data_IF_758055100453
#
_entry.id   IF_758055100453
#
_cell.length_a   1.000
_cell.length_b   1.000
_cell.length_c   1.000
_cell.angle_alpha   90.00
_cell.angle_beta   90.00
_cell.angle_gamma   90.00
#
_symmetry.space_group_name_H-M   'P 1'
#
loop_
_entity.id
_entity.type
_entity.pdbx_description
1 polymer ?
#
# COMPACT_ATOMS: atom_id res chain seq x y z
N UNK A 1 -19.19 -41.08 -58.81
CA UNK A 1 -19.91 -40.58 -57.83
C UNK A 1 -18.94 -40.83 -56.44
N UNK A 2 -18.48 -39.62 -55.94
CA UNK A 2 -17.62 -39.47 -55.29
C UNK A 2 -18.00 -38.48 -54.02
N UNK A 3 -18.44 -39.15 -53.03
CA UNK A 3 -18.39 -38.13 -51.97
C UNK A 3 -17.60 -37.44 -51.04
N UNK A 4 -18.12 -36.09 -50.87
CA UNK A 4 -17.13 -35.12 -50.08
C UNK A 4 -17.85 -35.33 -48.52
N UNK A 5 -16.48 -35.51 -47.39
CA UNK A 5 -16.85 -35.75 -46.28
C UNK A 5 -17.05 -34.22 -45.50
N UNK A 6 -18.26 -34.48 -45.02
CA UNK A 6 -19.18 -33.52 -44.58
C UNK A 6 -18.59 -33.31 -42.76
N UNK A 7 -17.51 -32.35 -42.89
CA UNK A 7 -16.94 -32.04 -41.03
C UNK A 7 -18.03 -31.41 -40.39
N UNK A 8 -18.05 -32.59 -38.89
CA UNK A 8 -18.80 -31.97 -37.86
C UNK A 8 -18.11 -31.07 -36.73
N UNK A 9 -18.44 -29.71 -37.01
CA UNK A 9 -17.93 -29.04 -36.01
C UNK A 9 -18.72 -28.64 -34.36
N UNK A 10 -18.12 -29.18 -33.26
CA UNK A 10 -18.60 -28.84 -32.04
C UNK A 10 -19.32 -27.53 -31.85
N UNK A 11 -20.71 -27.55 -30.96
CA UNK A 11 -21.48 -27.18 -31.37
C UNK A 11 -21.20 -25.77 -30.17
N UNK A 12 -20.87 -24.21 -31.17
CA UNK A 12 -20.73 -22.83 -30.65
C UNK A 12 -20.83 -22.71 -28.97
N UNK A 13 -19.36 -21.66 -29.47
CA UNK A 13 -19.04 -20.57 -28.35
C UNK A 13 -19.59 -19.76 -28.72
N UNK A 14 -20.24 -18.70 -27.97
CA UNK A 14 -21.15 -17.29 -27.95
C UNK A 14 -19.83 -16.36 -28.84
N UNK A 15 -20.21 -16.48 -30.18
CA UNK A 15 -19.18 -15.70 -30.83
C UNK A 15 -20.03 -14.10 -30.61
N UNK A 16 -19.01 -13.30 -29.42
CA UNK A 16 -19.39 -12.09 -29.74
C UNK A 16 -19.33 -11.81 -31.10
N UNK A 17 -20.48 -10.71 -31.08
CA UNK A 17 -20.63 -9.94 -33.03
C UNK A 17 -19.38 -9.40 -32.81
N UNK A 18 -18.70 -9.58 -34.07
CA UNK A 18 -17.39 -8.31 -34.23
C UNK A 18 -18.09 -6.71 -34.37
N UNK A 19 -18.17 -6.00 -32.96
CA UNK A 19 -18.07 -5.10 -33.00
C UNK A 19 -17.80 -4.12 -34.38
N UNK A 20 -18.70 -3.55 -35.28
CA UNK A 20 -18.68 -3.22 -36.39
C UNK A 20 -18.42 -1.64 -36.02
N UNK A 21 -17.26 -1.15 -35.27
CA UNK A 21 -16.60 0.02 -35.69
C UNK A 21 -16.65 0.53 -36.89
N UNK A 22 -17.24 1.96 -36.54
CA UNK A 22 -17.26 2.80 -37.98
C UNK A 22 -16.29 2.91 -38.30
N UNK A 23 -15.70 2.42 -39.99
CA UNK A 23 -14.36 2.66 -40.74
C UNK A 23 -14.08 4.50 -40.18
N UNK A 24 -12.41 3.99 -39.34
CA UNK A 24 -11.94 5.63 -39.29
C UNK A 24 -12.00 6.65 -40.02
N UNK A 25 -12.11 7.56 -39.91
CA UNK A 25 -12.45 8.94 -41.03
C UNK A 25 -11.28 8.68 -41.63
N UNK A 26 -11.39 8.89 -43.41
CA UNK A 26 -10.64 9.19 -44.14
C UNK A 26 -9.19 10.00 -43.68
N UNK A 27 -9.99 11.03 -43.12
CA UNK A 27 -8.80 11.90 -42.54
C UNK A 27 -7.46 11.28 -41.86
N UNK A 28 -7.72 10.15 -41.17
CA UNK A 28 -6.22 9.70 -40.80
C UNK A 28 -5.32 9.02 -41.57
N UNK A 29 -5.40 9.02 -43.29
CA UNK A 29 -4.39 8.79 -43.69
C UNK A 29 -4.04 9.74 -44.69
N UNK A 30 -4.44 10.60 -44.94
CA UNK A 30 -4.33 12.05 -45.98
C UNK A 30 -4.08 13.13 -44.92
N UNK A 31 -3.27 13.23 -44.16
CA UNK A 31 -2.51 14.48 -43.40
C UNK A 31 -1.19 14.47 -43.92
N UNK A 32 -1.65 14.74 -45.57
CA UNK A 32 0.08 14.97 -46.00
C UNK A 32 0.56 16.27 -46.06
N UNK A 33 0.23 16.68 -44.93
CA UNK A 33 1.34 18.30 -45.01
C UNK A 33 2.66 17.53 -43.93
N UNK A 34 3.58 17.00 -44.27
CA UNK A 34 4.77 16.75 -43.97
C UNK A 34 5.29 17.73 -43.35
N UNK A 35 5.05 18.09 -42.15
CA UNK A 35 5.21 19.55 -41.35
C UNK A 35 7.05 19.30 -41.55
N UNK A 36 7.36 19.75 -42.17
CA UNK A 36 8.56 20.28 -41.97
C UNK A 36 9.08 19.13 -41.44
N UNK A 37 9.67 17.91 -41.52
CA UNK A 37 10.42 16.91 -40.68
C UNK A 37 12.14 16.93 -41.39
N UNK A 38 12.62 18.43 -41.75
CA UNK A 38 14.20 18.98 -42.45
C UNK A 38 14.84 18.97 -41.41
N UNK A 39 15.66 18.08 -41.04
CA UNK A 39 16.85 18.24 -39.61
C UNK A 39 17.41 19.62 -40.65
N UNK A 40 17.94 20.55 -39.77
CA UNK A 40 18.46 21.68 -40.62
C UNK A 40 19.87 21.42 -41.13
N UNK A 41 20.52 21.92 -41.86
CA UNK A 41 21.60 21.93 -42.07
C UNK A 41 22.97 22.41 -41.32
N UNK A 42 22.69 23.01 -40.21
CA UNK A 42 23.49 22.54 -39.21
C UNK A 42 23.37 21.65 -38.30
N UNK A 43 21.98 20.86 -38.35
CA UNK A 43 21.88 19.43 -37.30
C UNK A 43 22.36 18.46 -38.08
N UNK A 44 23.02 18.26 -39.57
CA UNK A 44 23.45 17.50 -39.70
C UNK A 44 25.29 17.31 -39.89
N UNK A 45 25.58 18.71 -39.85
CA UNK A 45 26.81 18.68 -39.00
C UNK A 45 27.48 18.49 -37.73
N UNK A 46 26.23 18.20 -36.82
CA UNK A 46 26.44 18.04 -35.55
C UNK A 46 26.91 16.10 -35.17
N UNK A 47 27.97 15.94 -34.32
CA UNK A 47 27.92 14.38 -33.80
C UNK A 47 26.29 14.32 -33.15
N UNK A 48 26.39 12.54 -33.26
CA UNK A 48 25.31 12.25 -32.62
C UNK A 48 24.58 12.39 -31.01
N UNK A 49 25.87 12.97 -30.32
CA UNK A 49 25.85 12.84 -29.12
C UNK A 49 25.35 14.31 -28.66
N UNK A 50 26.25 15.55 -29.59
CA UNK A 50 25.66 17.17 -29.73
C UNK A 50 23.97 16.87 -30.29
N UNK A 51 23.56 15.96 -31.83
CA UNK A 51 22.28 16.47 -31.71
C UNK A 51 21.41 16.02 -30.71
N UNK A 52 21.50 14.81 -29.79
CA UNK A 52 21.29 14.49 -28.79
C UNK A 52 20.71 15.32 -28.10
N UNK A 53 21.57 15.78 -27.41
CA UNK A 53 21.58 16.79 -26.53
C UNK A 53 20.67 17.96 -26.86
N UNK A 54 20.50 18.67 -27.97
CA UNK A 54 20.06 19.52 -28.20
C UNK A 54 19.03 19.58 -28.49
N UNK A 55 18.12 18.20 -29.10
CA UNK A 55 17.38 17.44 -28.93
C UNK A 55 16.39 17.50 -27.53
N UNK A 56 17.03 16.91 -26.80
CA UNK A 56 16.71 16.99 -25.36
C UNK A 56 16.44 18.47 -24.85
N UNK A 57 17.22 19.12 -24.83
CA UNK A 57 17.80 20.77 -24.40
C UNK A 57 16.13 21.04 -25.13
N UNK A 58 15.99 21.10 -26.02
CA UNK A 58 14.72 21.35 -26.88
C UNK A 58 13.27 21.37 -26.29
N UNK A 59 13.30 20.10 -25.87
CA UNK A 59 12.50 19.00 -25.22
C UNK A 59 12.38 19.79 -24.07
N UNK A 60 13.30 20.76 -23.49
CA UNK A 60 13.45 20.55 -21.77
C UNK A 60 13.38 19.04 -20.45
N UNK A 61 13.56 18.44 -21.22
CA UNK A 61 13.77 16.73 -20.72
C UNK A 61 14.73 16.90 -19.45
N UNK A 62 15.59 17.67 -19.38
CA UNK A 62 16.51 17.98 -18.46
C UNK A 62 16.18 19.23 -17.27
N UNK A 63 15.37 19.63 -17.57
CA UNK A 63 14.33 20.61 -16.44
C UNK A 63 13.51 19.64 -15.88
N UNK A 64 13.88 20.00 -14.44
CA UNK A 64 12.72 19.78 -13.41
C UNK A 64 11.56 20.27 -14.04
N UNK A 65 10.41 19.43 -13.40
CA UNK A 65 9.23 19.89 -13.72
C UNK A 65 8.45 20.84 -12.92
N UNK A 66 7.85 21.94 -13.29
CA UNK A 66 7.43 22.71 -12.13
C UNK A 66 6.21 21.88 -10.82
N UNK A 67 5.97 20.73 -11.20
CA UNK A 67 5.14 19.71 -10.42
C UNK A 67 6.64 19.24 -9.45
N UNK A 68 7.42 18.37 -9.97
CA UNK A 68 8.74 17.88 -9.29
C UNK A 68 9.66 19.19 -8.62
N UNK A 69 9.25 20.10 -9.03
CA UNK A 69 10.56 21.43 -8.47
C UNK A 69 9.36 21.48 -7.13
N UNK A 70 8.23 21.56 -6.97
CA UNK A 70 6.97 21.91 -5.72
C UNK A 70 7.23 20.29 -4.96
N UNK A 71 7.26 19.56 -5.34
CA UNK A 71 7.22 17.91 -4.90
C UNK A 71 8.58 18.34 -3.86
N UNK A 72 9.69 18.55 -4.64
CA UNK A 72 11.09 18.42 -4.11
C UNK A 72 11.57 19.76 -3.23
N UNK A 73 10.31 20.67 -3.21
CA UNK A 73 10.37 21.82 -1.98
C UNK A 73 9.90 20.96 -0.33
N UNK A 74 11.50 20.69 0.22
CA UNK A 74 10.88 20.26 1.33
C UNK A 74 9.99 21.11 2.06
N UNK A 75 8.85 20.78 2.90
CA UNK A 75 7.68 21.43 3.28
C UNK A 75 8.50 22.04 4.48
N UNK A 76 8.85 23.36 4.60
CA UNK A 76 9.49 24.25 5.25
C UNK A 76 8.64 24.50 6.25
N UNK A 77 8.56 24.22 7.73
CA UNK A 77 7.91 24.93 8.85
C UNK A 77 8.59 26.10 9.06
N UNK A 78 7.77 27.16 9.04
CA UNK A 78 7.89 28.60 9.20
C UNK A 78 9.07 28.51 10.50
N UNK A 79 10.19 29.14 10.59
CA UNK A 79 11.48 29.50 11.42
C UNK A 79 10.39 30.27 12.92
N UNK A 80 10.21 29.81 13.89
CA UNK A 80 9.12 31.00 14.93
C UNK A 80 10.31 31.46 15.13
N UNK A 81 9.90 32.71 15.65
CA UNK A 81 10.88 34.21 15.77
C UNK A 81 10.51 34.74 17.59
N UNK A 82 9.66 33.31 18.27
CA UNK A 82 8.96 33.56 19.57
C UNK A 82 8.97 32.44 20.33
N UNK A 83 9.32 31.78 21.00
CA UNK A 83 8.97 30.53 21.80
C UNK A 83 7.46 30.25 22.33
N UNK A 84 6.33 31.36 22.06
CA UNK A 84 5.12 31.14 22.16
C UNK A 84 4.82 30.63 20.77
N UNK A 85 4.93 31.37 19.54
CA UNK A 85 4.94 31.29 18.68
C UNK A 85 5.56 29.25 18.00
N UNK A 86 6.74 29.13 18.63
CA UNK A 86 7.54 27.77 18.84
C UNK A 86 5.93 26.63 19.72
N UNK A 87 5.67 27.15 20.39
CA UNK A 87 4.81 26.21 21.26
C UNK A 87 3.52 25.81 20.23
N UNK A 88 3.03 26.87 19.73
CA UNK A 88 1.55 26.71 19.07
C UNK A 88 1.89 25.89 17.42
N UNK A 89 3.17 26.30 16.86
CA UNK A 89 4.12 25.62 15.97
C UNK A 89 4.16 23.67 16.17
N UNK A 90 4.48 23.78 17.41
CA UNK A 90 4.66 22.07 18.00
C UNK A 90 3.49 21.47 18.09
N UNK A 91 2.46 22.33 18.60
CA UNK A 91 1.12 21.82 19.16
C UNK A 91 0.21 21.36 17.76
N UNK A 92 0.47 22.42 16.70
CA UNK A 92 -0.22 22.36 15.67
C UNK A 92 0.11 20.82 14.29
N UNK A 93 1.58 20.50 14.42
CA UNK A 93 2.64 19.77 13.93
C UNK A 93 2.50 18.34 14.70
N UNK A 94 2.09 18.10 15.72
CA UNK A 94 1.92 17.49 16.76
C UNK A 94 0.33 16.74 16.28
N UNK A 95 -0.66 17.78 16.39
CA UNK A 95 -2.16 17.60 16.28
C UNK A 95 -2.27 16.91 14.70
N UNK A 96 -1.28 17.49 13.77
CA UNK A 96 -1.88 16.85 12.43
C UNK A 96 -0.82 15.13 12.09
N UNK A 97 0.33 15.53 12.67
CA UNK A 97 1.07 14.15 13.03
C UNK A 97 -0.09 12.87 13.57
N UNK A 98 -0.94 13.25 14.32
CA UNK A 98 -1.62 12.71 15.48
C UNK A 98 -3.28 11.63 14.34
N UNK A 99 -3.65 13.32 13.41
CA UNK A 99 -4.68 13.24 12.70
C UNK A 99 -4.09 11.99 11.32
N UNK A 100 -3.34 12.43 10.88
CA UNK A 100 -2.07 11.19 9.99
C UNK A 100 -2.13 9.82 10.49
N UNK A 101 -1.37 10.09 11.26
CA UNK A 101 -1.29 8.27 11.98
C UNK A 101 -2.53 7.70 11.95
N UNK A 102 -4.01 8.53 12.67
CA UNK A 102 -5.68 8.01 12.86
C UNK A 102 -5.48 7.59 11.20
N UNK A 103 -5.64 8.50 10.30
CA UNK A 103 -6.14 8.09 8.75
C UNK A 103 -5.79 7.01 8.51
N UNK A 104 -3.84 7.03 8.31
CA UNK A 104 -3.36 5.25 8.55
C UNK A 104 -3.99 4.43 8.46
N UNK A 105 -4.50 3.94 9.92
CA UNK A 105 -5.17 2.90 10.68
C UNK A 105 -6.55 2.69 10.08
N UNK A 106 -7.21 4.16 9.79
CA UNK A 106 -8.42 3.56 9.38
C UNK A 106 -8.64 3.00 7.30
N UNK A 107 -7.42 3.70 6.83
CA UNK A 107 -6.94 3.19 5.28
C UNK A 107 -6.63 1.92 5.32
N UNK A 108 -5.75 1.32 6.47
CA UNK A 108 -5.19 0.03 6.92
C UNK A 108 -6.22 -1.01 7.09
N UNK A 109 -7.79 -0.37 7.90
CA UNK A 109 -9.09 -0.98 8.33
C UNK A 109 -9.43 -1.43 6.94
N UNK A 110 -9.85 -0.25 5.87
CA UNK A 110 -10.35 -0.31 5.07
C UNK A 110 -9.95 -1.10 4.12
N UNK A 111 -8.66 -1.25 3.55
CA UNK A 111 -7.75 -2.34 2.58
C UNK A 111 -8.26 -3.67 3.00
N UNK A 112 -8.14 -3.72 4.84
CA UNK A 112 -8.32 -5.38 5.21
C UNK A 112 -9.69 -5.56 4.79
N UNK A 113 -10.90 -5.03 4.79
CA UNK A 113 -11.74 -5.11 4.46
C UNK A 113 -12.24 -5.34 3.11
N UNK A 114 -11.99 -4.63 2.14
CA UNK A 114 -11.65 -4.48 1.00
C UNK A 114 -10.94 -5.74 0.47
N UNK A 115 -10.05 -6.21 0.71
CA UNK A 115 -9.32 -7.29 -0.05
C UNK A 115 -10.32 -8.55 0.65
N UNK A 116 -10.91 -8.82 2.24
CA UNK A 116 -12.03 -9.73 2.47
C UNK A 116 -13.38 -9.77 2.14
N UNK A 117 -13.76 -8.47 1.48
CA UNK A 117 -14.67 -8.49 0.47
C UNK A 117 -14.70 -9.23 -0.98
N UNK A 118 -13.69 -8.70 -1.44
CA UNK A 118 -12.66 -9.63 -3.04
C UNK A 118 -12.81 -10.99 -2.82
N UNK A 119 -12.54 -11.56 -1.52
CA UNK A 119 -12.50 -12.87 -1.45
C UNK A 119 -14.50 -13.61 -1.63
N UNK A 120 -15.12 -12.83 -1.27
CA UNK A 120 -16.38 -13.12 -1.15
C UNK A 120 -16.88 -14.01 -2.60
N UNK A 121 -16.67 -12.90 -3.53
CA UNK A 121 -16.77 -12.73 -4.86
C UNK A 121 -16.49 -14.10 -5.44
N UNK A 122 -15.14 -14.57 -4.89
CA UNK A 122 -14.44 -15.71 -6.00
C UNK A 122 -14.39 -17.13 -4.97
N UNK A 123 -15.05 -17.18 -4.09
CA UNK A 123 -15.80 -18.01 -3.10
C UNK A 123 -16.71 -19.25 -4.25
N UNK A 124 -16.73 -20.39 -4.80
CA UNK A 124 -17.46 -20.93 -4.99
C UNK A 124 -18.61 -21.21 -3.90
N UNK A 125 -19.53 -21.15 -4.95
CA UNK A 125 -20.74 -20.78 -4.26
C UNK A 125 -20.94 -22.43 -4.00
N UNK A 126 -21.87 -22.54 -2.84
CA UNK A 126 -21.58 -24.09 -2.47
C UNK A 126 -22.78 -24.65 -2.64
N UNK A 127 -22.59 -24.80 -3.88
CA UNK A 127 -23.79 -25.80 -4.44
C UNK A 127 -23.90 -26.74 -4.14
N UNK A 128 -24.56 -27.30 -2.40
CA UNK A 128 -25.14 -28.50 -2.12
C UNK A 128 -26.81 -28.06 -2.51
N UNK A 129 -27.12 -29.28 -2.44
CA UNK A 129 -28.83 -29.40 -2.68
C UNK A 129 -29.53 -29.56 -0.96
N UNK A 130 -28.34 -29.86 0.02
CA UNK A 130 -28.15 -30.17 0.86
C UNK A 130 -28.37 -29.10 2.04
N UNK A 131 -29.15 -28.84 2.77
CA UNK A 131 -29.15 -27.38 3.90
C UNK A 131 -28.38 -27.63 4.91
N UNK A 132 -28.71 -28.98 5.59
CA UNK A 132 -27.96 -29.45 6.54
C UNK A 132 -26.06 -29.17 6.26
N UNK A 133 -25.95 -29.60 4.81
CA UNK A 133 -24.25 -29.63 4.44
C UNK A 133 -24.10 -28.01 4.31
N UNK A 134 -24.99 -27.54 3.84
CA UNK A 134 -24.67 -25.73 3.91
C UNK A 134 -24.01 -25.18 5.29
N UNK A 135 -25.34 -25.05 6.28
CA UNK A 135 -25.41 -24.97 7.54
C UNK A 135 -23.61 -26.10 8.36
N UNK A 136 -23.75 -27.06 7.85
CA UNK A 136 -22.48 -27.42 8.63
C UNK A 136 -21.31 -26.33 8.20
N UNK A 137 -21.38 -26.19 6.87
CA UNK A 137 -19.85 -25.54 6.35
C UNK A 137 -20.15 -24.25 6.70
N UNK A 138 -21.16 -23.53 6.72
CA UNK A 138 -21.09 -21.94 7.57
C UNK A 138 -20.55 -22.12 8.93
N UNK A 139 -20.96 -23.15 10.18
CA UNK A 139 -20.50 -22.99 11.35
C UNK A 139 -18.63 -23.33 11.15
N UNK A 140 -18.05 -23.44 10.48
CA UNK A 140 -16.88 -23.34 10.33
C UNK A 140 -16.03 -24.61 10.70
N UNK A 141 -16.87 -25.68 11.31
CA UNK A 141 -16.27 -27.45 11.50
C UNK A 141 -15.54 -27.88 10.74
N UNK A 142 -13.91 -27.59 9.98
CA UNK A 142 -12.86 -29.03 9.63
C UNK A 142 -13.20 -30.04 10.60
N UNK A 143 -13.42 -31.28 10.28
CA UNK A 143 -12.16 -32.24 9.99
C UNK A 143 -13.74 -33.22 9.76
N UNK A 144 -13.40 -33.65 8.46
CA UNK A 144 -14.51 -35.20 8.23
C UNK A 144 -13.63 -36.47 9.11
N UNK A 145 -13.81 -36.84 10.04
CA UNK A 145 -13.71 -37.76 10.82
C UNK A 145 -14.75 -39.31 9.81
N UNK A 146 -13.83 -39.90 8.60
CA UNK A 146 -14.59 -41.18 8.55
C UNK A 146 -15.22 -41.69 9.53
N UNK A 147 -16.53 -42.58 9.14
CA UNK A 147 -17.26 -43.81 10.40
C UNK A 147 -16.89 -44.94 9.44
N UNK A 148 -15.58 -45.41 10.02
CA UNK A 148 -15.12 -46.77 10.54
C UNK A 148 -15.53 -47.64 11.66
N UNK A 149 -16.11 -48.47 11.43
CA UNK A 149 -16.94 -49.45 12.82
C UNK A 149 -16.06 -49.56 14.44
N UNK A 150 -16.43 -49.24 15.12
CA UNK A 150 -16.47 -50.15 16.16
C UNK A 150 -16.88 -49.50 17.86
N UNK A 151 -17.61 -50.47 18.23
CA UNK A 151 -18.30 -49.66 19.50
C UNK A 151 -16.99 -49.57 20.84
N UNK A 152 -18.10 -48.91 22.21
CA UNK A 152 -17.40 -49.28 23.70
C UNK A 152 -15.91 -48.40 23.75
N UNK A 153 -16.24 -47.11 24.28
CA UNK A 153 -15.62 -46.72 25.40
C UNK A 153 -16.76 -45.86 25.79
N UNK A 154 -17.20 -46.04 27.34
CA UNK A 154 -18.20 -45.14 28.41
C UNK A 154 -17.18 -43.42 28.50
N UNK A 155 -17.91 -42.94 28.93
CA UNK A 155 -17.73 -41.45 29.07
C UNK A 155 -16.73 -41.01 30.63
N UNK A 156 -15.51 -41.34 30.72
CA UNK A 156 -14.76 -40.77 32.02
C UNK A 156 -14.32 -39.71 31.91
N UNK A 157 -15.23 -38.46 32.90
CA UNK A 157 -15.05 -37.52 33.71
C UNK A 157 -13.57 -37.16 34.30
N UNK A 158 -13.39 -36.06 34.01
CA UNK A 158 -12.10 -35.44 34.73
C UNK A 158 -10.57 -35.79 34.27
N UNK A 159 -10.02 -34.41 34.33
CA UNK A 159 -8.64 -33.56 34.23
C UNK A 159 -7.98 -33.72 32.93
N UNK A 160 -7.65 -32.26 32.74
CA UNK A 160 -6.83 -31.67 33.36
C UNK A 160 -6.64 -30.12 32.54
N UNK A 161 -6.74 -28.99 33.30
CA UNK A 161 -6.23 -28.46 34.30
C UNK A 161 -5.61 -26.85 34.25
N UNK A 162 -6.36 -25.96 34.83
CA UNK A 162 -6.90 -24.76 34.83
C UNK A 162 -5.15 -24.18 34.37
N UNK A 163 -4.33 -23.45 33.87
CA UNK A 163 -3.75 -22.35 34.17
C UNK A 163 -4.05 -20.76 35.38
N UNK A 164 -3.81 -21.19 36.29
CA UNK A 164 -4.24 -19.78 37.32
C UNK A 164 -2.91 -18.51 36.79
N UNK A 165 -3.52 -17.70 35.93
CA UNK A 165 -3.16 -16.77 36.07
C UNK A 165 -3.60 -15.63 36.80
N UNK A 166 -3.07 -15.41 38.22
CA UNK A 166 -3.44 -14.23 39.20
C UNK A 166 -2.52 -13.31 38.29
N UNK A 167 -3.57 -12.19 38.18
CA UNK A 167 -3.35 -11.07 38.28
C UNK A 167 -2.84 -9.98 39.27
N UNK A 168 -1.59 -10.01 38.84
CA UNK A 168 -0.95 -8.75 39.89
C UNK A 168 -1.95 -7.35 40.16
N UNK A 169 -2.34 -7.64 41.45
CA UNK A 169 -2.77 -5.64 41.42
C UNK A 169 -2.09 -4.95 40.91
N UNK A 170 -2.80 -3.89 39.98
CA UNK A 170 -2.00 -2.51 39.39
C UNK A 170 -1.95 -1.80 40.67
N UNK A 171 -0.81 -0.95 41.13
CA UNK A 171 -0.04 -0.09 42.07
C UNK A 171 -1.20 1.16 41.53
N UNK A 172 -1.59 1.42 42.77
CA UNK A 172 -2.22 2.44 42.85
C UNK A 172 -1.52 3.83 42.21
N UNK A 173 -2.06 4.96 41.35
CA UNK A 173 -1.03 6.07 40.43
C UNK A 173 -0.27 7.09 42.15
N UNK A 174 1.00 7.14 41.35
CA UNK A 174 2.22 8.13 42.35
C UNK A 174 1.23 9.45 42.26
N UNK A 175 1.77 9.79 43.84
CA UNK A 175 1.21 11.47 43.66
C UNK A 175 2.57 12.07 43.59
N UNK A 176 1.98 13.52 43.28
CA UNK A 176 3.83 14.32 42.62
C UNK A 176 4.23 14.45 43.46
N UNK A 177 4.44 14.10 44.80
CA UNK A 177 5.70 14.82 46.02
C UNK A 177 6.26 13.23 45.52
N UNK A 178 5.87 11.81 45.64
CA UNK A 178 7.37 10.73 45.43
C UNK A 178 7.75 10.67 44.46
N UNK A 179 7.48 11.50 43.14
CA UNK A 179 8.36 12.03 41.71
C UNK A 179 9.41 13.20 42.19
N UNK A 180 9.60 13.93 42.94
CA UNK A 180 10.88 14.68 43.23
C UNK A 180 11.08 14.29 44.33
N UNK A 181 11.87 13.12 44.64
CA UNK A 181 12.55 12.20 45.64
C UNK A 181 13.85 11.45 44.47
N UNK A 182 13.38 10.82 43.49
CA UNK A 182 13.97 10.29 43.01
C UNK A 182 15.15 11.10 42.42
N UNK A 183 15.19 12.28 41.87
CA UNK A 183 16.17 13.09 40.73
C UNK A 183 17.47 13.82 42.02
N UNK A 184 17.56 13.29 42.38
CA UNK A 184 18.50 13.97 43.61
C UNK A 184 19.82 12.83 43.93
N UNK A 185 20.13 11.69 43.11
CA UNK A 185 21.21 11.24 43.25
C UNK A 185 21.77 10.57 41.73
N UNK A 186 21.87 11.02 40.98
CA UNK A 186 23.25 10.82 40.15
C UNK A 186 23.81 11.67 39.23
N UNK A 187 25.07 11.64 39.48
CA UNK A 187 26.56 12.49 39.00
C UNK A 187 26.61 13.34 39.10
N UNK A 188 27.45 14.13 39.55
CA UNK A 188 28.49 14.66 39.74
C UNK A 188 29.84 14.10 39.41
N UNK A 189 29.89 14.69 38.02
CA UNK A 189 30.69 14.35 37.17
C UNK A 189 31.53 15.57 36.14
N UNK A 190 32.49 16.52 37.00
CA UNK A 190 33.95 17.03 36.13
C UNK A 190 33.65 17.93 34.66
N UNK A 191 33.56 19.32 34.55
CA UNK A 191 34.03 19.54 33.26
C UNK A 191 35.73 19.34 33.06
N UNK A 192 35.77 18.56 31.82
CA UNK A 192 37.03 18.96 31.07
C UNK A 192 37.94 20.01 30.36
N UNK A 193 38.10 20.79 30.94
CA UNK A 193 38.73 22.00 29.65
C UNK A 193 39.88 21.64 28.84
N UNK A 194 39.80 21.71 27.40
CA UNK A 194 40.84 21.68 26.93
C UNK A 194 40.89 22.78 25.75
N UNK A 195 42.46 23.73 25.69
CA UNK A 195 42.68 24.50 25.68
C UNK A 195 43.05 24.69 23.70
N UNK A 196 43.34 25.93 23.37
CA UNK A 196 43.34 26.82 22.00
C UNK A 196 44.37 25.76 20.95
N UNK A 197 44.36 25.66 20.12
CA UNK A 197 45.48 25.92 19.16
C UNK A 197 45.15 27.02 18.20
N UNK A 198 45.98 27.73 17.97
CA UNK A 198 46.16 28.92 17.13
C UNK A 198 47.09 28.00 15.67
N UNK A 199 46.71 28.33 14.79
CA UNK A 199 47.72 28.22 13.36
C UNK A 199 46.76 29.17 12.41
N UNK A 200 47.14 30.39 12.31
CA UNK A 200 48.25 30.82 10.88
C UNK A 200 47.76 29.57 9.75
#
# INVERSE_FOLDING_TARGET
>A
MSQIPTAVFPSQVPYLVPDFRSPSPPTSLCSSDPGHDETTISENELDDDALARKVTDMHALNEISEEERRANEDPKLPVPTSEIEERQLYERVMAKLRAAVEQLEEDERFEQLATRGARIETQPKPMSANLDVILQSLMGQSVPVQPQYHAHIQPTSERFGSPNFYLEPIPPPETPAERAARTNTAAAGQPARRAGRSRK
#
